data_IF_609451008227
#
_entry.id   IF_609451008227
#
_cell.length_a   1.000
_cell.length_b   1.000
_cell.length_c   1.000
_cell.angle_alpha   90.00
_cell.angle_beta   90.00
_cell.angle_gamma   90.00
#
_symmetry.space_group_name_H-M   'P 1'
#
loop_
_entity.id
_entity.type
_entity.pdbx_description
1 polymer ?
#
# COMPACT_ATOMS: atom_id res chain seq x y z
N UNK A 1 22.00 -0.10 9.34
CA UNK A 1 21.41 0.96 9.27
C UNK A 1 19.97 0.89 10.06
N UNK A 2 19.86 1.41 11.17
CA UNK A 2 18.37 1.90 11.63
C UNK A 2 17.28 2.32 10.44
N UNK A 3 16.26 1.76 10.75
CA UNK A 3 15.02 2.06 9.75
C UNK A 3 14.36 2.65 10.59
N UNK A 4 13.45 3.43 10.13
CA UNK A 4 11.94 3.89 10.92
C UNK A 4 10.89 4.18 9.26
N UNK A 5 9.70 3.49 10.07
CA UNK A 5 8.58 3.75 8.89
C UNK A 5 7.93 4.50 9.33
N UNK A 6 8.24 6.22 8.52
CA UNK A 6 6.68 7.33 9.27
C UNK A 6 5.60 6.98 9.57
N UNK A 7 4.91 7.59 10.69
CA UNK A 7 3.58 7.34 10.25
C UNK A 7 2.78 8.23 9.12
N UNK A 8 1.73 7.95 8.62
CA UNK A 8 0.69 8.51 7.42
C UNK A 8 0.68 10.00 7.69
N UNK A 9 0.88 10.74 8.69
CA UNK A 9 0.12 12.17 9.25
C UNK A 9 1.67 12.96 9.04
N UNK A 10 2.71 12.41 9.08
CA UNK A 10 3.51 12.99 8.98
C UNK A 10 4.60 13.48 7.81
N UNK A 11 4.54 14.66 7.25
CA UNK A 11 5.06 15.28 5.83
C UNK A 11 5.40 14.34 4.93
N UNK A 12 4.24 14.43 3.96
CA UNK A 12 4.43 13.80 2.53
C UNK A 12 5.36 14.45 1.53
N UNK A 13 5.83 13.95 0.82
CA UNK A 13 6.37 14.52 -0.22
C UNK A 13 5.03 14.25 -1.77
N UNK A 14 3.84 13.15 -1.43
CA UNK A 14 3.54 13.07 -2.46
C UNK A 14 2.94 11.45 -2.23
N UNK A 15 1.93 11.58 -2.90
CA UNK A 15 1.24 9.95 -2.97
C UNK A 15 0.99 9.24 -4.13
N UNK A 16 1.01 8.01 -3.88
CA UNK A 16 1.42 6.70 -5.39
C UNK A 16 0.02 6.36 -5.66
N UNK A 17 -0.36 6.69 -6.71
CA UNK A 17 -1.71 6.24 -7.28
C UNK A 17 -1.74 5.59 -8.67
N UNK A 18 -2.40 4.32 -9.00
CA UNK A 18 -2.68 4.05 -10.40
C UNK A 18 -4.12 4.34 -10.55
N UNK A 19 -4.15 4.76 -11.93
CA UNK A 19 -5.39 5.19 -12.36
C UNK A 19 -6.01 3.94 -12.97
N UNK A 20 -7.10 3.80 -12.27
CA UNK A 20 -8.31 2.40 -12.65
C UNK A 20 -8.53 2.58 -14.28
N UNK A 21 -8.05 1.13 -14.59
CA UNK A 21 -7.93 1.03 -16.18
C UNK A 21 -8.51 -0.96 -15.81
N UNK A 22 -8.35 -1.83 -15.03
CA UNK A 22 -8.88 -2.66 -14.72
C UNK A 22 -10.79 -2.45 -15.10
N UNK A 23 -11.76 -3.20 -15.70
CA UNK A 23 -12.97 -3.01 -15.59
C UNK A 23 -13.36 -4.07 -14.95
N UNK A 24 -12.68 -5.12 -14.70
CA UNK A 24 -13.51 -6.41 -13.88
C UNK A 24 -13.17 -6.04 -12.33
N UNK A 25 -12.49 -5.02 -12.01
CA UNK A 25 -12.30 -4.73 -10.47
C UNK A 25 -13.69 -3.34 -10.61
N UNK A 26 -13.99 -3.16 -11.35
CA UNK A 26 -15.29 -2.31 -11.01
C UNK A 26 -16.46 -2.32 -11.69
N UNK A 27 -16.91 -3.66 -11.44
CA UNK A 27 -18.20 -4.27 -12.08
C UNK A 27 -19.24 -3.36 -12.21
N UNK A 28 -20.15 -2.97 -13.08
CA UNK A 28 -20.84 -1.19 -13.29
C UNK A 28 -20.45 -0.33 -12.77
N UNK A 29 -19.01 -0.14 -11.95
CA UNK A 29 -19.33 1.22 -11.84
C UNK A 29 -17.38 2.09 -12.39
N UNK A 30 -17.06 0.98 -13.56
CA UNK A 30 -15.50 1.97 -14.01
C UNK A 30 -15.70 3.36 -14.20
N UNK A 31 -16.88 3.93 -15.01
CA UNK A 31 -16.65 5.38 -15.13
C UNK A 31 -16.93 5.87 -14.05
N UNK A 32 -17.51 6.06 -13.06
CA UNK A 32 -17.72 6.72 -11.57
C UNK A 32 -16.62 6.40 -10.52
N UNK A 33 -15.72 5.26 -10.46
CA UNK A 33 -14.54 5.41 -10.35
C UNK A 33 -13.38 6.00 -10.61
N UNK A 34 -13.67 6.32 -12.28
CA UNK A 34 -12.54 7.21 -12.32
C UNK A 34 -12.67 8.28 -12.44
N UNK A 35 -13.77 8.73 -12.74
CA UNK A 35 -14.42 10.65 -11.84
C UNK A 35 -14.31 10.43 -10.67
N UNK A 36 -14.65 9.43 -9.68
CA UNK A 36 -14.11 9.56 -7.95
C UNK A 36 -12.12 10.24 -8.17
N UNK A 37 -11.58 9.44 -8.71
CA UNK A 37 -10.10 9.60 -9.04
C UNK A 37 -9.63 10.39 -9.35
N UNK A 38 -10.14 11.32 -10.33
CA UNK A 38 -10.20 12.82 -10.52
C UNK A 38 -10.28 14.07 -9.87
N UNK A 39 -11.45 13.51 -8.91
CA UNK A 39 -11.98 14.58 -7.82
C UNK A 39 -10.96 14.29 -6.45
N UNK A 40 -10.59 13.27 -6.08
CA UNK A 40 -9.75 13.08 -5.58
C UNK A 40 -7.98 13.38 -5.61
N UNK A 41 -7.48 13.28 -6.99
CA UNK A 41 -5.97 13.96 -7.49
C UNK A 41 -6.23 15.72 -7.26
N UNK A 42 -7.61 16.01 -7.40
CA UNK A 42 -8.00 17.39 -7.84
C UNK A 42 -7.44 17.90 -5.79
N UNK A 43 -7.94 17.45 -5.33
CA UNK A 43 -8.62 17.66 -4.23
C UNK A 43 -6.64 17.63 -3.18
N UNK A 44 -5.64 16.62 -4.12
CA UNK A 44 -4.79 16.15 -3.60
C UNK A 44 -3.31 16.91 -3.44
N UNK A 45 -4.03 17.68 -5.38
CA UNK A 45 -2.68 18.12 -5.88
C UNK A 45 -2.80 20.01 -5.56
N UNK A 46 -4.00 20.29 -4.60
CA UNK A 46 -4.04 21.29 -3.85
C UNK A 46 -2.54 21.57 -2.75
N UNK A 47 -1.99 20.43 -2.35
CA UNK A 47 -1.14 20.00 -0.78
C UNK A 47 -0.13 19.40 -1.46
N UNK A 48 0.44 18.32 -2.04
CA UNK A 48 0.82 17.79 -2.09
C UNK A 48 0.97 16.74 -3.93
N UNK A 49 1.91 16.19 -4.52
CA UNK A 49 2.54 15.63 -5.30
C UNK A 49 1.48 14.33 -5.65
N UNK A 50 0.96 14.18 -6.91
CA UNK A 50 0.56 12.90 -7.52
C UNK A 50 1.08 12.14 -8.24
N UNK A 51 2.38 11.27 -7.69
CA UNK A 51 2.71 10.25 -8.83
C UNK A 51 1.72 9.47 -9.16
N UNK A 52 1.31 9.19 -10.49
CA UNK A 52 0.25 8.82 -10.71
C UNK A 52 0.95 7.43 -11.84
N UNK A 53 0.42 6.24 -11.71
CA UNK A 53 1.14 5.27 -12.78
C UNK A 53 -0.15 5.04 -13.43
N UNK A 54 0.28 4.89 -14.35
CA UNK A 54 -0.48 4.67 -15.77
C UNK A 54 0.20 3.88 -16.99
N UNK A 55 -1.29 3.48 -17.70
CA UNK A 55 -0.30 1.63 -18.68
C UNK A 55 0.44 1.73 -19.87
N UNK A 56 0.20 3.19 -20.07
CA UNK A 56 0.68 3.31 -21.52
C UNK A 56 0.57 4.77 -21.90
N UNK A 57 1.51 5.56 -22.83
CA UNK A 57 1.41 6.61 -23.14
C UNK A 57 -0.08 7.26 -23.82
N UNK A 58 -0.48 6.67 -24.30
CA UNK A 58 -2.05 6.86 -25.38
C UNK A 58 -3.33 6.97 -23.43
N UNK A 59 -3.12 5.99 -22.30
CA UNK A 59 -3.27 6.18 -21.33
C UNK A 59 -3.38 7.68 -20.38
N UNK A 60 -1.95 7.63 -20.67
CA UNK A 60 -1.38 9.46 -20.20
C UNK A 60 -1.82 10.60 -20.69
N UNK A 61 -2.05 10.28 -22.23
CA UNK A 61 -2.63 11.42 -22.68
C UNK A 61 -4.32 11.82 -22.34
N UNK A 62 -4.70 10.58 -22.35
CA UNK A 62 -6.53 10.69 -21.78
C UNK A 62 -6.57 10.89 -20.54
N UNK A 63 -5.67 10.51 -19.66
CA UNK A 63 -5.74 10.83 -18.16
C UNK A 63 -5.70 12.14 -17.97
N UNK A 64 -4.74 12.77 -18.70
CA UNK A 64 -4.05 14.43 -18.94
C UNK A 64 -5.39 15.26 -19.04
N UNK A 65 -6.19 15.00 -20.72
CA UNK A 65 -7.06 15.52 -20.99
C UNK A 65 -7.96 15.44 -19.38
N UNK A 66 -8.63 14.64 -19.16
CA UNK A 66 -9.33 14.31 -18.36
C UNK A 66 -9.17 15.28 -16.18
N UNK A 67 -7.70 15.04 -16.55
CA UNK A 67 -7.52 16.32 -15.23
C UNK A 67 -7.72 17.66 -16.08
N UNK A 68 -6.99 17.98 -17.12
CA UNK A 68 -7.09 19.63 -17.54
C UNK A 68 -8.74 19.73 -17.40
N UNK A 69 -9.45 18.82 -18.03
CA UNK A 69 -11.45 19.36 -17.96
C UNK A 69 -12.03 19.45 -16.41
N UNK A 70 -11.10 18.99 -15.75
CA UNK A 70 -11.47 18.88 -14.30
C UNK A 70 -10.91 19.98 -13.65
N UNK A 71 -9.77 21.39 -13.87
CA UNK A 71 -9.17 22.19 -13.47
C UNK A 71 -7.73 21.80 -12.28
N UNK A 72 -7.55 20.57 -12.47
CA UNK A 72 -6.49 19.92 -11.68
C UNK A 72 -4.97 20.62 -11.65
N UNK A 73 -4.38 20.65 -10.60
CA UNK A 73 -3.08 21.57 -10.70
C UNK A 73 -2.13 20.52 -11.38
N UNK A 74 -1.49 20.25 -12.76
CA UNK A 74 -1.00 19.74 -13.38
C UNK A 74 0.68 19.60 -12.90
N UNK A 75 1.01 20.69 -12.59
CA UNK A 75 2.50 20.98 -12.19
C UNK A 75 2.81 19.95 -11.05
N UNK A 76 1.34 19.70 -10.25
CA UNK A 76 1.86 18.08 -9.06
C UNK A 76 1.27 17.00 -9.81
N UNK A 77 1.19 17.18 -10.71
CA UNK A 77 0.95 15.34 -11.31
C UNK A 77 2.36 14.94 -12.07
N UNK A 78 2.76 13.65 -11.22
CA UNK A 78 4.00 12.88 -11.84
C UNK A 78 3.85 11.66 -12.51
N UNK A 79 4.18 11.68 -13.65
CA UNK A 79 3.36 9.96 -14.74
C UNK A 79 4.23 9.06 -14.45
N UNK A 80 4.05 8.02 -14.23
CA UNK A 80 4.95 7.07 -13.91
C UNK A 80 4.35 5.64 -15.29
N UNK A 81 5.42 5.68 -16.17
CA UNK A 81 5.16 4.66 -17.03
C UNK A 81 4.67 2.97 -16.68
N UNK A 82 4.14 2.42 -16.33
CA UNK A 82 4.12 1.15 -16.42
C UNK A 82 2.54 0.39 -16.19
N UNK A 83 2.32 -1.13 -16.55
CA UNK A 83 1.67 -1.77 -16.82
C UNK A 83 1.48 -2.34 -15.16
N UNK A 84 -0.01 -2.40 -14.93
CA UNK A 84 -0.48 -3.53 -13.50
C UNK A 84 -1.62 -3.81 -14.02
N UNK A 85 -1.35 -5.18 -13.32
CA UNK A 85 -2.85 -5.98 -13.48
C UNK A 85 -4.29 -5.57 -12.85
N UNK A 86 -3.71 -4.47 -11.42
CA UNK A 86 -4.64 -4.08 -10.53
C UNK A 86 -3.96 -2.64 -10.46
N UNK A 87 -5.37 -1.27 -9.67
CA UNK A 87 -5.00 -0.37 -9.29
C UNK A 87 -4.09 -0.31 -7.85
N UNK A 88 -4.79 -1.67 -6.62
CA UNK A 88 -4.42 -1.06 -5.74
C UNK A 88 -3.01 -0.88 -5.55
N UNK A 89 -2.67 0.39 -5.61
CA UNK A 89 -0.96 0.79 -4.77
C UNK A 89 -0.70 0.60 -3.16
N UNK A 90 -1.53 0.76 -2.89
CA UNK A 90 -1.94 0.36 -1.43
C UNK A 90 -0.81 -0.79 -0.66
N UNK A 91 -1.47 -2.26 -1.33
CA UNK A 91 -0.93 -3.00 -1.54
C UNK A 91 0.32 -3.57 -2.08
N UNK A 92 0.08 -3.14 -3.76
CA UNK A 92 1.18 -3.69 -4.38
C UNK A 92 2.62 -2.56 -4.36
N UNK A 93 2.61 -1.20 -4.18
CA UNK A 93 3.44 -0.09 -4.07
C UNK A 93 4.88 -0.37 -3.00
N UNK A 94 5.46 0.00 -2.90
CA UNK A 94 6.60 -0.47 -2.00
C UNK A 94 6.49 0.49 -0.62
N UNK A 95 7.33 0.06 0.49
CA UNK A 95 7.20 0.80 1.62
C UNK A 95 8.14 1.37 1.78
N UNK A 96 7.43 3.20 1.91
CA UNK A 96 9.11 3.63 1.92
C UNK A 96 9.08 3.86 3.61
N UNK A 97 10.62 3.95 3.55
CA UNK A 97 11.31 3.79 5.20
C UNK A 97 12.00 4.72 5.19
N UNK A 98 12.88 5.26 6.41
CA UNK A 98 13.87 6.21 6.33
C UNK A 98 14.53 5.91 7.21
N UNK A 99 16.17 6.19 6.95
CA UNK A 99 16.92 6.15 7.73
C UNK A 99 17.61 6.98 8.56
N UNK A 100 18.77 6.87 9.42
CA UNK A 100 19.03 7.56 10.53
C UNK A 100 19.48 8.75 9.94
N UNK A 101 19.82 9.17 8.73
CA UNK A 101 20.14 10.63 7.64
C UNK A 101 19.00 10.91 7.05
N UNK A 102 18.00 10.47 7.79
CA UNK A 102 16.41 10.65 7.09
C UNK A 102 16.84 10.06 4.97
N UNK A 103 17.33 10.08 4.59
CA UNK A 103 17.64 9.22 3.22
C UNK A 103 16.17 8.15 3.30
N UNK A 104 15.81 8.20 2.01
CA UNK A 104 14.20 7.62 1.72
C UNK A 104 15.11 6.42 1.12
N UNK A 105 14.36 4.97 1.71
CA UNK A 105 14.42 3.82 0.85
C UNK A 105 13.44 2.78 0.49
N UNK A 106 13.47 2.50 -0.60
CA UNK A 106 11.55 1.53 -1.14
C UNK A 106 12.20 0.17 -0.67
N UNK A 107 11.06 -0.51 0.52
CA UNK A 107 11.52 -1.84 0.84
C UNK A 107 10.44 -2.68 -0.21
N UNK A 108 10.76 -2.99 -0.56
CA UNK A 108 10.06 -3.83 -1.54
C UNK A 108 9.95 -5.70 -1.36
N UNK A 109 8.69 -5.46 -0.64
CA UNK A 109 7.93 -6.67 -0.59
C UNK A 109 6.93 -7.63 -1.31
N UNK A 110 7.33 -9.00 -1.93
CA UNK A 110 6.54 -9.70 -2.90
C UNK A 110 4.56 -9.26 -2.66
N UNK A 111 3.84 -9.06 -3.61
CA UNK A 111 2.89 -9.13 -3.56
C UNK A 111 2.63 -10.36 -5.05
N UNK A 112 1.62 -11.03 -4.12
CA UNK A 112 0.59 -12.67 -4.60
C UNK A 112 -0.81 -12.26 -4.97
N UNK A 113 -1.06 -10.77 -4.50
CA UNK A 113 -2.65 -10.63 -5.11
C UNK A 113 -3.97 -11.35 -4.09
N UNK A 114 -3.29 -11.11 -2.53
CA UNK A 114 -3.80 -11.29 -1.64
C UNK A 114 -4.04 -12.64 -1.43
N UNK A 115 -2.96 -13.79 -1.97
CA UNK A 115 -3.31 -15.00 -2.21
C UNK A 115 -4.45 -15.69 -2.82
N UNK A 116 -5.14 -14.70 -3.33
CA UNK A 116 -6.21 -15.30 -4.21
C UNK A 116 -6.53 -15.42 -5.48
N UNK A 117 -5.70 -14.53 -6.11
CA UNK A 117 -6.19 -13.83 -7.36
C UNK A 117 -4.35 -14.20 -8.69
N UNK A 118 -4.78 -14.97 -9.46
CA UNK A 118 -3.54 -15.49 -10.03
C UNK A 118 -3.15 -14.26 -11.02
N UNK A 119 -3.40 -13.37 -11.20
CA UNK A 119 -2.89 -12.31 -12.12
C UNK A 119 -2.52 -11.11 -11.59
N UNK A 120 -1.26 -11.09 -11.08
CA UNK A 120 -0.25 -10.20 -10.09
C UNK A 120 1.12 -9.97 -10.56
N UNK A 121 1.43 -10.33 -11.44
CA UNK A 121 2.69 -10.37 -11.99
C UNK A 121 3.21 -8.99 -12.13
N UNK A 122 2.32 -8.32 -12.96
CA UNK A 122 3.06 -6.48 -13.38
C UNK A 122 2.81 -5.84 -12.25
N UNK A 123 1.92 -6.41 -10.81
CA UNK A 123 2.05 -5.17 -10.30
C UNK A 123 2.99 -5.65 -8.99
N UNK A 124 3.93 -6.94 -9.11
CA UNK A 124 4.85 -7.26 -8.35
C UNK A 124 6.33 -6.55 -8.71
N UNK A 125 6.38 -5.82 -9.68
CA UNK A 125 7.22 -5.21 -10.55
C UNK A 125 7.07 -3.55 -9.84
N UNK A 126 6.30 -3.18 -9.54
CA UNK A 126 5.51 -1.79 -9.23
C UNK A 126 7.02 -0.83 -8.49
N UNK A 127 7.25 -1.57 -7.12
CA UNK A 127 8.29 -1.45 -6.15
C UNK A 127 9.10 -0.63 -6.98
N UNK A 128 10.02 -1.24 -7.82
CA UNK A 128 11.11 -1.25 -8.49
C UNK A 128 10.88 -0.24 -9.21
N UNK A 129 9.23 0.16 -10.52
CA UNK A 129 9.27 1.14 -10.99
C UNK A 129 9.31 2.53 -10.32
N UNK A 130 8.73 2.23 -9.05
CA UNK A 130 8.95 3.74 -8.22
C UNK A 130 9.89 3.71 -7.53
N UNK A 131 10.50 3.22 -7.40
CA UNK A 131 12.13 3.08 -6.95
C UNK A 131 12.90 4.01 -7.65
N UNK A 132 13.08 3.60 -9.29
CA UNK A 132 13.49 3.68 -9.95
C UNK A 132 13.04 5.48 -10.41
N UNK A 133 11.91 5.69 -9.84
CA UNK A 133 11.21 7.05 -10.88
C UNK A 133 11.15 7.94 -9.89
N UNK A 134 11.78 7.33 -8.48
CA UNK A 134 11.81 8.46 -7.52
C UNK A 134 13.43 9.07 -7.26
N UNK A 135 14.01 7.97 -7.87
CA UNK A 135 16.05 8.02 -7.70
C UNK A 135 16.55 7.52 -6.12
N UNK A 136 15.66 6.53 -5.65
CA UNK A 136 15.85 5.70 -4.48
C UNK A 136 16.29 4.54 -4.37
N UNK A 137 16.55 4.01 -3.30
CA UNK A 137 17.63 2.90 -3.11
C UNK A 137 16.34 2.20 -3.16
N UNK A 138 16.43 0.49 -3.39
CA UNK A 138 15.70 -0.23 -3.33
C UNK A 138 15.93 -1.41 -2.50
N UNK A 139 15.40 -1.83 -1.71
CA UNK A 139 16.03 -2.86 -0.72
C UNK A 139 14.74 -4.20 -1.06
N UNK A 140 15.10 -5.45 -1.62
CA UNK A 140 14.39 -6.27 -1.30
C UNK A 140 13.88 -7.09 0.23
N UNK A 141 12.99 -7.76 0.70
CA UNK A 141 12.68 -8.07 1.87
C UNK A 141 12.72 -9.60 1.86
N UNK A 142 13.71 -10.18 2.15
CA UNK A 142 13.81 -11.81 1.90
C UNK A 142 13.83 -11.96 3.17
N UNK A 143 13.27 -13.10 4.10
CA UNK A 143 13.36 -13.99 5.00
C UNK A 143 13.63 -15.34 4.84
N UNK A 144 14.30 -16.02 5.91
CA UNK A 144 14.90 -17.85 5.50
C UNK A 144 14.75 -18.20 4.31
N UNK A 145 15.02 -17.36 3.47
CA UNK A 145 15.51 -17.59 1.86
C UNK A 145 14.74 -17.40 0.93
N UNK A 146 13.59 -17.17 1.29
CA UNK A 146 12.04 -16.46 0.94
C UNK A 146 11.95 -14.48 0.63
N UNK A 147 11.21 -14.38 -0.81
CA UNK A 147 11.01 -13.32 -0.77
C UNK A 147 9.64 -12.87 0.12
N UNK A 148 9.56 -12.13 1.14
CA UNK A 148 8.53 -12.20 2.07
C UNK A 148 7.38 -11.37 1.45
N UNK A 149 5.75 -12.08 1.67
CA UNK A 149 4.60 -11.06 0.53
C UNK A 149 3.99 -10.50 2.02
N UNK A 150 3.97 -9.22 1.99
CA UNK A 150 3.56 -8.31 2.69
C UNK A 150 2.54 -7.17 1.69
N UNK A 151 1.38 -6.99 2.15
CA UNK A 151 0.50 -6.22 1.72
C UNK A 151 0.41 -4.41 2.74
N UNK A 152 0.53 -3.38 2.14
CA UNK A 152 1.04 -1.71 2.70
C UNK A 152 -0.66 -2.20 3.59
N UNK A 153 -1.95 -2.52 3.14
CA UNK A 153 -2.55 -2.50 3.71
C UNK A 153 -3.15 -3.70 4.71
N UNK A 154 -2.21 -4.89 5.01
CA UNK A 154 -1.93 -5.84 6.21
C UNK A 154 -1.28 -5.26 7.05
N UNK A 155 -0.70 -3.50 7.22
CA UNK A 155 -0.24 -2.89 8.53
C UNK A 155 -0.31 -1.41 8.78
N UNK A 156 -0.24 -0.99 9.99
CA UNK A 156 -0.38 0.43 9.84
C UNK A 156 1.10 0.39 11.43
N UNK A 157 1.25 1.92 11.49
CA UNK A 157 2.35 2.35 12.34
C UNK A 157 2.33 3.79 12.83
N UNK A 158 3.01 3.79 13.82
CA UNK A 158 2.47 4.99 14.07
C UNK A 158 3.74 5.97 14.24
N UNK A 159 4.85 6.04 13.53
CA UNK A 159 6.41 6.44 13.04
C UNK A 159 6.84 6.39 14.13
N UNK A 160 6.91 5.42 15.74
CA UNK A 160 7.73 5.75 16.42
C UNK A 160 8.10 3.85 17.29
N UNK A 161 7.84 3.00 15.89
CA UNK A 161 8.25 1.67 16.05
C UNK A 161 7.44 0.68 16.52
N UNK A 162 5.79 0.99 16.78
CA UNK A 162 4.59 0.05 16.70
C UNK A 162 4.02 0.30 15.40
N UNK A 163 3.70 -1.05 15.25
CA UNK A 163 3.00 -1.42 14.03
C UNK A 163 1.61 -2.11 14.72
N UNK A 164 0.62 -2.34 13.84
CA UNK A 164 -0.42 -2.95 13.53
C UNK A 164 -0.81 -3.91 12.71
N UNK A 165 -1.33 -4.85 13.12
CA UNK A 165 -1.46 -5.73 11.71
C UNK A 165 -2.67 -7.15 12.41
N UNK A 166 -3.29 -7.72 11.85
CA UNK A 166 -4.53 -9.29 12.00
C UNK A 166 -3.33 -10.08 12.25
N UNK A 167 -4.07 -11.45 12.99
CA UNK A 167 -3.70 -12.61 12.79
C UNK A 167 -4.49 -13.42 11.67
N UNK A 168 -5.41 -13.32 11.25
CA UNK A 168 -6.25 -13.41 9.76
C UNK A 168 -5.55 -13.05 8.86
N UNK A 169 -4.74 -11.88 8.62
CA UNK A 169 -4.24 -11.89 7.59
C UNK A 169 -2.71 -12.53 7.49
N UNK A 170 -2.01 -12.19 8.53
CA UNK A 170 -0.65 -12.46 8.43
C UNK A 170 -0.52 -14.31 8.21
N UNK A 171 -1.38 -14.67 9.86
CA UNK A 171 -0.72 -16.37 10.15
C UNK A 171 -2.12 -17.34 10.43
N UNK A 172 -3.04 -16.96 9.53
CA UNK A 172 -4.19 -17.66 9.39
C UNK A 172 -3.60 -18.88 8.37
N UNK A 173 -4.03 -20.01 9.15
CA UNK A 173 -3.31 -21.41 8.69
C UNK A 173 -3.38 -21.84 7.41
N UNK A 174 -4.83 -21.34 6.72
CA UNK A 174 -5.05 -22.06 5.11
C UNK A 174 -5.93 -21.14 4.51
N UNK A 175 -6.64 -20.21 5.05
CA UNK A 175 -7.17 -18.59 4.00
C UNK A 175 -5.78 -18.21 3.64
N UNK A 176 -6.38 -17.95 2.49
CA UNK A 176 -4.90 -16.75 1.54
C UNK A 176 -4.11 -16.48 2.21
N UNK A 177 -3.01 -17.55 2.67
CA UNK A 177 -2.38 -17.55 3.28
C UNK A 177 -1.11 -16.67 2.43
N UNK A 178 -0.26 -15.93 3.21
CA UNK A 178 0.98 -14.86 2.33
C UNK A 178 1.96 -15.89 2.63
N UNK A 179 2.53 -16.30 3.27
CA UNK A 179 3.85 -16.85 3.67
C UNK A 179 3.47 -18.28 4.37
N UNK A 180 3.63 -19.26 3.47
CA UNK A 180 3.36 -20.20 4.58
C UNK A 180 4.77 -20.99 5.37
N UNK A 181 3.77 -21.41 6.45
CA UNK A 181 4.68 -21.35 7.95
C UNK A 181 5.20 -20.41 8.53
N UNK A 182 5.06 -19.26 8.29
CA UNK A 182 5.55 -18.06 9.63
C UNK A 182 4.45 -18.22 10.24
N UNK A 183 5.36 -17.84 11.25
CA UNK A 183 4.76 -17.40 12.91
C UNK A 183 4.81 -16.30 13.00
N UNK A 184 4.48 -15.43 14.39
CA UNK A 184 4.26 -13.99 14.38
C UNK A 184 5.53 -13.71 14.72
N UNK A 185 6.23 -14.66 15.44
CA UNK A 185 7.82 -14.22 15.48
C UNK A 185 8.58 -13.97 14.56
N UNK A 186 8.27 -14.94 13.38
CA UNK A 186 8.65 -14.36 11.68
C UNK A 186 8.24 -12.96 11.27
N UNK A 187 7.45 -13.02 11.43
CA UNK A 187 6.91 -11.49 10.90
C UNK A 187 7.35 -10.25 12.08
N UNK A 188 7.55 -10.74 12.92
CA UNK A 188 8.26 -9.54 14.02
C UNK A 188 9.40 -9.27 13.71
N UNK A 189 10.00 -10.17 13.29
CA UNK A 189 11.98 -10.66 12.89
C UNK A 189 11.52 -9.63 11.57
N UNK A 190 11.09 -9.85 10.64
CA UNK A 190 10.81 -9.01 8.92
C UNK A 190 10.93 -7.51 9.38
N UNK A 191 9.71 -7.09 10.50
CA UNK A 191 9.10 -5.73 10.56
C UNK A 191 10.58 -5.00 11.21
N UNK A 192 10.68 -5.72 12.13
CA UNK A 192 12.32 -5.54 12.93
C UNK A 192 13.45 -4.98 11.58
N UNK A 193 13.72 -6.07 11.24
CA UNK A 193 14.76 -5.47 10.13
C UNK A 193 14.41 -4.97 9.02
N UNK A 194 12.97 -4.94 8.45
CA UNK A 194 13.20 -3.98 7.06
C UNK A 194 12.31 -2.61 7.57
N UNK A 195 11.43 -2.68 8.45
CA UNK A 195 10.59 -0.89 8.95
C UNK A 195 11.14 -0.39 10.02
N UNK A 196 11.98 -0.97 10.87
CA UNK A 196 12.43 -0.72 12.70
C UNK A 196 11.36 -0.33 13.28
N UNK A 197 10.28 -1.85 13.27
CA UNK A 197 9.43 -1.71 14.43
C UNK A 197 10.10 -2.43 15.62
N UNK A 198 9.57 -2.20 16.72
CA UNK A 198 10.10 -2.46 18.32
C UNK A 198 9.16 -2.85 18.82
N UNK A 199 7.74 -2.94 18.69
CA UNK A 199 6.24 -3.67 18.72
C UNK A 199 5.32 -3.95 18.15
N UNK A 200 4.55 -4.82 18.12
CA UNK A 200 3.27 -5.05 16.80
C UNK A 200 2.53 -5.29 18.11
N UNK A 201 1.27 -4.82 17.46
CA UNK A 201 0.01 -4.86 18.04
C UNK A 201 -0.92 -6.10 17.53
N UNK A 202 -0.96 -7.46 17.66
CA UNK A 202 -2.02 -7.79 16.73
C UNK A 202 -3.10 -8.18 17.43
N UNK A 203 -4.23 -7.82 16.10
CA UNK A 203 -5.44 -7.81 16.30
C UNK A 203 -5.71 -9.05 16.00
N UNK A 204 -7.21 -10.21 16.19
CA UNK A 204 -7.74 -11.19 16.17
C UNK A 204 -8.11 -11.60 14.69
N UNK A 205 -9.04 -11.51 14.49
CA UNK A 205 -10.16 -11.20 13.39
C UNK A 205 -10.39 -9.48 12.64
N UNK A 206 -10.39 -9.63 11.48
CA UNK A 206 -10.84 -8.59 10.34
C UNK A 206 -12.00 -8.54 10.19
N UNK A 207 -12.12 -7.59 9.53
CA UNK A 207 -13.82 -6.93 9.18
C UNK A 207 -14.41 -8.21 7.96
N UNK A 208 -15.71 -8.86 8.51
CA UNK A 208 -16.55 -10.30 7.96
C UNK A 208 -16.99 -9.66 6.19
N UNK A 209 -16.50 -10.56 5.63
CA UNK A 209 -16.66 -10.09 4.54
C UNK A 209 -15.45 -9.21 3.74
N UNK A 210 -14.58 -8.80 3.87
CA UNK A 210 -13.09 -8.52 3.25
C UNK A 210 -12.81 -9.04 2.59
N UNK A 211 -12.58 -8.75 1.05
CA UNK A 211 -11.69 -9.73 0.11
C UNK A 211 -10.58 -9.58 0.46
N UNK A 212 -9.62 -9.51 1.19
CA UNK A 212 -8.26 -9.00 1.65
C UNK A 212 -7.91 -10.16 2.39
N UNK A 213 -9.40 -10.59 3.45
CA UNK A 213 -9.05 -11.32 4.24
C UNK A 213 -8.38 -10.92 5.45
N UNK A 214 -8.80 -9.91 6.63
CA UNK A 214 -8.29 -8.81 7.75
C UNK A 214 -6.84 -8.27 7.23
N UNK A 215 -7.54 -7.47 6.11
CA UNK A 215 -6.49 -6.43 6.45
C UNK A 215 -6.78 -4.79 7.48
N UNK A 216 -5.72 -4.68 7.87
CA UNK A 216 -5.41 -3.77 9.18
C UNK A 216 -6.24 -2.70 9.01
N UNK A 217 -6.16 -1.82 7.35
CA UNK A 217 -6.48 -0.70 7.10
C UNK A 217 -8.02 -0.64 7.23
N UNK A 218 -8.78 -1.85 7.26
CA UNK A 218 -10.18 -1.59 6.60
C UNK A 218 -11.12 -1.74 8.48
N UNK A 219 -9.98 -2.16 9.21
CA UNK A 219 -10.63 -2.35 10.83
C UNK A 219 -9.71 -1.09 11.58
N UNK A 220 -8.76 -0.62 11.72
CA UNK A 220 -7.93 0.24 12.38
C UNK A 220 -6.82 0.74 12.12
N UNK A 221 -7.08 2.26 12.65
CA UNK A 221 -5.53 2.98 11.75
C UNK A 221 -5.14 4.17 13.01
N UNK A 222 -3.88 3.92 13.39
CA UNK A 222 -3.58 4.42 14.09
C UNK A 222 -3.78 6.17 13.75
N UNK A 223 -4.02 7.52 14.68
CA UNK A 223 -4.51 8.59 14.08
C UNK A 223 -3.48 9.99 15.01
N UNK A 224 -2.66 9.28 15.75
CA UNK A 224 -1.44 9.96 16.30
C UNK A 224 -0.77 8.51 16.62
N UNK A 225 0.44 9.22 17.67
CA UNK A 225 1.36 8.35 17.72
C UNK A 225 1.27 7.32 19.55
N UNK A 226 0.01 7.89 19.79
CA UNK A 226 -0.42 6.75 20.62
C UNK A 226 -2.46 6.64 20.98
N UNK A 227 -2.98 7.12 19.51
CA UNK A 227 -3.94 6.73 19.67
C UNK A 227 -4.57 6.04 18.51
N UNK A 228 -5.74 5.19 18.54
CA UNK A 228 -5.82 4.27 17.36
C UNK A 228 -8.00 4.56 17.41
N UNK A 229 -8.08 4.51 15.97
CA UNK A 229 -9.73 4.14 15.96
C UNK A 229 -9.69 2.93 15.22
N UNK A 230 -11.20 2.44 15.48
CA UNK A 230 -11.53 1.00 15.30
C UNK A 230 -12.64 0.86 15.20
N UNK A 231 -13.23 0.27 14.46
CA UNK A 231 -14.40 -0.24 14.18
C UNK A 231 -14.99 -1.03 15.08
N UNK A 232 -16.12 -0.84 15.78
CA UNK A 232 -17.01 -1.19 17.01
C UNK A 232 -18.08 -2.01 16.80
N UNK A 233 -17.94 -3.48 17.02
CA UNK A 233 -19.57 -4.24 16.29
C UNK A 233 -20.35 -4.37 17.78
N UNK A 234 -21.64 -4.24 17.99
CA UNK A 234 -22.47 -4.16 19.10
C UNK A 234 -23.46 -5.16 18.99
N UNK A 235 -23.51 -5.79 17.89
CA UNK A 235 -24.59 -6.78 17.89
C UNK A 235 -23.50 -8.04 17.98
N UNK A 236 -24.21 -9.10 18.88
CA UNK A 236 -23.55 -10.56 19.02
C UNK A 236 -24.19 -11.59 18.15
N UNK A 237 -24.90 -11.34 16.92
CA UNK A 237 -25.57 -12.14 16.29
C UNK A 237 -24.70 -12.29 15.01
#
# INVERSE_FOLDING_TARGET
MTRRFPAEWEHQKGILLCFPHNGNDWPGKYQAVQWAYIEFIKKVTCYETVYLMVASEMLQHKVTQMLQNADVNLERVDFILHKTNRSWMRDSGPIIVQNELGNREAISFNFNSWAKYPNYQLDRKVPIMVAEHLEIALTEAYYKGKKVVLEGGAIDVNGRGTLLTSEECLVHPSIQVRNPGFTKDDYEAVFSEYLGVTNVIWLGDGLHGDDTHGHIDDLCRFVNEDTIVTVVENNPE
#
